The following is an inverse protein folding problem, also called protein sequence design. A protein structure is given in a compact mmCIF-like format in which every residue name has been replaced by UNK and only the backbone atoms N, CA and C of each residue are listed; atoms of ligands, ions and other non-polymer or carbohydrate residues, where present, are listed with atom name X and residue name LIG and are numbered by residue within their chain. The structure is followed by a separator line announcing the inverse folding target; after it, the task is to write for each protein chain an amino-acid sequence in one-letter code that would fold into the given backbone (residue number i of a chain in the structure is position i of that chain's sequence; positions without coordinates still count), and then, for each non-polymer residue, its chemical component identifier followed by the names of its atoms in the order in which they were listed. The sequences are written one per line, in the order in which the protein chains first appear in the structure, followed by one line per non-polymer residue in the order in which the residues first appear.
data_IF_545047532832
#
_entry.id   IF_545047532832
#
_cell.length_a   1.000
_cell.length_b   1.000
_cell.length_c   1.000
_cell.angle_alpha   90.00
_cell.angle_beta   90.00
_cell.angle_gamma   90.00
#
_symmetry.space_group_name_H-M   'P 1'
#
loop_
_entity.id
_entity.type
_entity.pdbx_description
1 polymer ?
#
# COMPACT_ATOMS: atom_id res chain seq x y z
N UNK A 1 -1.34 -17.99 13.10
CA UNK A 1 -1.33 -18.63 14.00
C UNK A 1 -2.59 -17.13 14.35
N UNK A 2 -2.16 -15.86 13.99
CA UNK A 2 -2.64 -14.87 14.45
C UNK A 2 -4.23 -14.18 14.22
N UNK A 3 -4.40 -14.78 12.55
CA UNK A 3 -5.92 -14.59 12.09
C UNK A 3 -6.96 -15.78 13.05
N UNK A 4 -6.40 -16.97 13.41
CA UNK A 4 -6.95 -17.94 14.21
C UNK A 4 -7.49 -17.29 15.32
N UNK A 5 -6.12 -16.90 15.92
CA UNK A 5 -6.08 -16.27 17.74
C UNK A 5 -7.30 -15.33 17.57
N UNK A 6 -7.29 -14.20 16.50
CA UNK A 6 -7.59 -12.70 16.50
C UNK A 6 -8.97 -12.78 16.06
N UNK A 7 -8.97 -13.55 15.14
CA UNK A 7 -10.84 -13.36 14.08
C UNK A 7 -11.07 -14.96 14.21
N UNK A 8 -10.63 -16.01 15.04
CA UNK A 8 -11.11 -17.35 15.07
C UNK A 8 -11.54 -17.82 13.73
N UNK A 9 -10.33 -17.27 12.39
CA UNK A 9 -10.49 -17.83 11.00
C UNK A 9 -9.64 -19.30 10.99
N UNK A 10 -10.06 -20.11 10.64
CA UNK A 10 -8.98 -21.39 10.23
C UNK A 10 -9.24 -21.55 8.76
N UNK A 11 -8.31 -21.81 8.23
CA UNK A 11 -8.42 -22.18 6.40
C UNK A 11 -7.99 -23.35 6.76
N UNK A 12 -8.84 -24.51 6.00
CA UNK A 12 -8.54 -25.84 5.35
C UNK A 12 -7.52 -25.88 4.77
N UNK A 13 -7.02 -25.02 4.16
CA UNK A 13 -5.22 -25.69 3.36
C UNK A 13 -4.37 -24.38 3.30
N UNK A 14 -2.94 -24.36 3.46
CA UNK A 14 -2.17 -22.89 3.16
C UNK A 14 -1.02 -23.52 2.02
N UNK A 15 -0.94 -22.90 1.51
CA UNK A 15 -0.11 -23.02 0.28
C UNK A 15 0.93 -22.04 0.21
N UNK A 16 2.43 -22.12 0.27
CA UNK A 16 3.33 -21.32 0.28
C UNK A 16 3.52 -20.51 -1.15
N UNK A 17 3.76 -19.86 -1.71
CA UNK A 17 4.49 -19.08 -2.65
C UNK A 17 4.76 -17.69 -2.44
N UNK A 18 5.39 -17.08 -3.51
CA UNK A 18 6.16 -15.97 -3.27
C UNK A 18 5.81 -15.25 -2.69
N UNK A 19 6.34 -13.62 -2.16
CA UNK A 19 5.84 -12.58 -1.34
C UNK A 19 4.92 -11.61 -2.12
N UNK A 20 4.06 -11.77 -2.16
CA UNK A 20 2.98 -10.60 -2.65
C UNK A 20 3.33 -11.05 -4.28
N UNK A 21 3.51 -12.06 -4.92
CA UNK A 21 4.12 -11.45 -5.85
C UNK A 21 3.82 -12.26 -7.39
N UNK A 22 4.41 -12.08 -8.34
CA UNK A 22 3.28 -13.13 -9.42
C UNK A 22 2.88 -14.12 -9.26
N UNK A 23 2.85 -15.15 -8.67
CA UNK A 23 2.51 -16.21 -8.12
C UNK A 23 1.39 -15.84 -7.50
N UNK A 24 1.42 -15.42 -6.02
CA UNK A 24 0.12 -15.08 -5.44
C UNK A 24 -0.57 -14.33 -6.06
N UNK A 25 -0.39 -13.37 -6.94
CA UNK A 25 -1.49 -12.76 -7.98
C UNK A 25 -2.18 -13.93 -8.85
N UNK A 26 -0.92 -14.53 -9.34
CA UNK A 26 -1.96 -15.47 -10.47
C UNK A 26 -2.98 -16.66 -9.81
N UNK A 27 -2.26 -17.23 -8.72
CA UNK A 27 -2.85 -18.20 -7.86
C UNK A 27 -4.51 -17.38 -7.06
N UNK A 28 -4.66 -16.52 -6.79
CA UNK A 28 -5.76 -15.61 -6.29
C UNK A 28 -6.77 -15.62 -7.26
N UNK A 29 -6.06 -14.71 -8.64
CA UNK A 29 -6.72 -14.52 -10.24
C UNK A 29 -7.64 -15.71 -10.65
N UNK A 30 -6.84 -16.89 -10.67
CA UNK A 30 -7.03 -17.97 -11.33
C UNK A 30 -7.87 -18.78 -9.78
N UNK A 31 -8.29 -18.74 -8.69
CA UNK A 31 -8.80 -18.69 -8.20
C UNK A 31 -8.11 -20.44 -7.35
N UNK A 32 -6.86 -20.50 -7.76
CA UNK A 32 -6.42 -21.61 -6.68
C UNK A 32 -6.16 -21.43 -5.30
N UNK A 33 -6.30 -19.89 -5.20
CA UNK A 33 -6.93 -19.71 -3.39
C UNK A 33 -8.06 -18.83 -3.43
N UNK A 34 -8.29 -18.75 -2.07
CA UNK A 34 -9.59 -18.05 -1.97
C UNK A 34 -8.86 -16.27 -1.57
N UNK A 35 -7.52 -16.21 -0.80
CA UNK A 35 -7.27 -15.45 -0.28
C UNK A 35 -5.95 -15.52 -0.33
N UNK A 36 -5.29 -14.23 -0.63
CA UNK A 36 -3.85 -14.06 -0.82
C UNK A 36 -3.05 -12.62 0.28
N UNK A 37 -1.74 -13.05 0.85
CA UNK A 37 -1.56 -11.73 1.35
C UNK A 37 -0.85 -10.93 0.20
N UNK A 38 -1.42 -9.97 0.33
CA UNK A 38 -0.88 -8.71 -0.95
C UNK A 38 -0.64 -7.43 0.01
N UNK A 39 0.13 -6.58 -0.38
CA UNK A 39 1.13 -5.33 0.11
C UNK A 39 -0.50 -3.93 0.20
N UNK A 40 -0.86 -3.14 0.85
CA UNK A 40 -2.45 -2.47 0.62
C UNK A 40 -1.89 -1.39 -0.47
N UNK A 41 -0.86 -1.20 -1.05
CA UNK A 41 -0.89 -0.30 -1.52
C UNK A 41 0.12 -0.68 -3.49
N UNK A 42 0.07 -1.87 -3.30
CA UNK A 42 0.19 -2.68 -4.57
C UNK A 42 -0.48 -2.83 -5.85
N UNK A 43 -0.37 -2.12 -7.11
CA UNK A 43 -0.71 -2.06 -7.91
C UNK A 43 -1.70 -3.07 -8.75
N UNK A 44 -1.35 -4.18 -8.45
CA UNK A 44 -2.20 -5.71 -8.40
C UNK A 44 -3.52 -5.56 -8.13
N UNK A 45 -3.79 -5.03 -6.95
CA UNK A 45 -5.01 -4.83 -6.20
C UNK A 45 -6.15 -4.33 -7.34
N UNK A 46 -6.04 -2.96 -7.72
CA UNK A 46 -6.93 -2.04 -8.33
C UNK A 46 -6.65 -2.89 -9.88
N UNK A 47 -5.68 -3.40 -10.47
CA UNK A 47 -6.11 -3.83 -11.68
C UNK A 47 -6.33 -5.25 -11.78
N UNK A 48 -6.40 -6.20 -11.34
CA UNK A 48 -7.41 -7.49 -11.19
C UNK A 48 -8.55 -7.28 -10.14
N UNK A 49 -9.05 -6.06 -10.05
CA UNK A 49 -10.18 -5.56 -9.09
C UNK A 49 -10.30 -6.75 -8.13
N UNK A 50 -9.10 -6.73 -6.99
CA UNK A 50 -9.31 -7.16 -5.66
C UNK A 50 -9.88 -6.46 -4.62
N UNK A 51 -10.17 -7.26 -3.62
CA UNK A 51 -10.85 -6.38 -2.89
C UNK A 51 -9.93 -6.68 -1.53
N UNK A 52 -9.02 -5.56 -0.86
CA UNK A 52 -8.38 -5.70 0.47
C UNK A 52 -9.46 -5.47 1.63
N UNK A 53 -9.30 -6.56 2.21
CA UNK A 53 -9.85 -6.68 3.44
C UNK A 53 -9.18 -5.74 4.72
N UNK A 54 -10.04 -4.89 5.42
CA UNK A 54 -9.56 -4.27 6.43
C UNK A 54 -8.90 -5.11 7.69
N UNK A 55 -8.05 -4.58 8.56
CA UNK A 55 -7.60 -5.41 9.81
C UNK A 55 -8.59 -4.62 11.21
N UNK A 56 -9.34 -4.52 11.53
CA UNK A 56 -10.35 -3.81 12.57
C UNK A 56 -9.21 -4.22 14.05
N UNK A 57 -9.36 -5.41 14.22
CA UNK A 57 -8.49 -6.05 15.38
C UNK A 57 -6.79 -5.47 15.17
N UNK A 58 -6.45 -4.94 14.22
CA UNK A 58 -4.95 -4.36 14.54
C UNK A 58 -4.21 -5.66 14.87
N UNK A 59 -4.08 -7.04 13.86
CA UNK A 59 -3.20 -8.34 14.18
C UNK A 59 -2.39 -7.38 13.97
N UNK A 60 -2.05 -6.81 12.55
CA UNK A 60 -1.18 -6.54 11.26
C UNK A 60 -0.32 -4.84 11.89
N UNK A 61 0.54 -4.58 12.42
CA UNK A 61 1.14 -3.78 12.60
C UNK A 61 1.12 -2.30 11.62
N UNK A 62 0.74 -1.32 11.92
CA UNK A 62 0.59 -0.48 11.32
C UNK A 62 2.22 0.07 10.38
N UNK A 63 2.05 0.24 9.19
CA UNK A 63 3.20 0.10 8.12
C UNK A 63 3.05 1.42 7.29
N UNK A 64 2.54 2.42 8.12
CA UNK A 64 2.31 3.80 7.70
C UNK A 64 3.62 4.65 7.15
N UNK A 65 3.64 5.35 6.29
CA UNK A 65 4.63 6.08 5.40
C UNK A 65 4.69 7.25 6.33
N UNK A 66 6.13 7.79 7.30
CA UNK A 66 6.17 8.49 7.37
C UNK A 66 7.63 9.53 7.20
N UNK A 67 7.59 11.08 6.96
CA UNK A 67 8.72 11.49 6.47
C UNK A 67 9.67 11.33 8.06
N UNK A 68 10.99 11.07 7.57
CA UNK A 68 11.98 10.88 8.66
C UNK A 68 13.27 12.10 8.37
N UNK A 69 13.53 13.03 8.80
CA UNK A 69 14.55 14.09 8.50
C UNK A 69 15.24 14.19 9.44
N UNK A 70 16.92 14.50 9.38
CA UNK A 70 17.90 14.56 10.39
C UNK A 70 17.56 15.98 10.91
N UNK A 71 17.97 15.85 12.55
CA UNK A 71 17.38 17.33 13.63
C UNK A 71 17.71 18.79 12.57
N UNK A 72 19.07 18.40 12.37
CA UNK A 72 19.72 19.83 11.97
C UNK A 72 18.94 20.33 10.59
N UNK A 73 17.90 19.55 9.86
CA UNK A 73 17.13 20.45 8.87
C UNK A 73 15.26 20.24 8.87
N UNK A 74 15.10 19.51 10.52
CA UNK A 74 13.92 19.67 10.90
C UNK A 74 13.53 21.11 11.21
N UNK A 75 13.70 22.07 10.34
CA UNK A 75 12.95 23.75 10.58
C UNK A 75 11.07 23.82 11.13
N UNK A 76 10.42 24.47 11.08
CA UNK A 76 9.06 24.66 11.16
C UNK A 76 8.59 24.21 10.40
N UNK A 77 9.39 25.14 9.22
CA UNK A 77 8.75 25.50 7.23
C UNK A 77 8.86 24.03 7.22
N UNK A 78 10.09 23.51 6.96
CA UNK A 78 10.29 21.71 6.85
C UNK A 78 9.42 20.89 6.92
N UNK A 79 9.19 20.96 8.49
CA UNK A 79 8.68 20.01 9.26
C UNK A 79 6.61 20.33 8.86
N UNK A 80 6.71 21.60 8.88
CA UNK A 80 5.46 21.82 8.29
C UNK A 80 5.00 21.30 6.53
N UNK A 81 5.56 21.81 5.87
CA UNK A 81 5.69 21.26 4.78
C UNK A 81 5.24 19.58 4.27
N UNK A 82 6.53 18.72 5.08
CA UNK A 82 6.11 17.30 5.27
C UNK A 82 5.26 17.19 5.78
N UNK A 83 4.52 17.53 6.83
CA UNK A 83 3.40 17.25 7.13
C UNK A 83 1.77 17.13 6.50
N UNK A 84 1.83 18.49 5.35
CA UNK A 84 0.99 18.45 4.28
C UNK A 84 1.29 17.80 3.75
N UNK A 85 2.22 16.98 2.77
CA UNK A 85 2.11 15.77 1.99
C UNK A 85 1.72 14.79 3.02
N UNK A 86 2.14 14.26 4.45
CA UNK A 86 2.12 13.35 4.91
C UNK A 86 0.33 13.46 5.14
N UNK A 87 -0.49 13.90 5.54
CA UNK A 87 -2.20 14.25 5.45
C UNK A 87 -2.84 13.97 4.27
N UNK A 88 -1.81 13.77 3.69
CA UNK A 88 -2.59 13.84 1.62
C UNK A 88 -2.27 12.38 1.52
N UNK A 89 -1.46 11.45 2.07
CA UNK A 89 -0.99 10.37 1.19
C UNK A 89 -1.64 9.27 2.15
N UNK A 90 -2.96 9.11 1.38
CA UNK A 90 -4.44 7.97 1.37
C UNK A 90 -3.47 6.26 0.78
N UNK A 91 -4.02 5.42 0.94
CA UNK A 91 -3.77 4.34 0.75
C UNK A 91 -4.13 4.35 -0.66
N UNK A 92 -5.36 4.36 -1.51
CA UNK A 92 -5.77 4.17 -2.29
C UNK A 92 -4.81 5.59 -3.22
N UNK A 93 -4.56 6.74 -2.71
CA UNK A 93 -3.58 8.07 -3.59
C UNK A 93 -2.33 7.18 -3.70
N UNK A 94 -1.36 6.52 -2.98
CA UNK A 94 -0.18 5.93 -2.94
C UNK A 94 -0.52 4.48 -4.22
N UNK A 95 -1.33 3.56 -4.10
CA UNK A 95 -1.69 2.80 -5.04
C UNK A 95 -1.93 3.29 -6.32
N UNK A 96 -2.70 4.43 -6.32
CA UNK A 96 -2.45 4.98 -7.85
C UNK A 96 -1.09 5.39 -8.35
N UNK A 97 -0.46 6.23 -7.72
CA UNK A 97 1.19 6.20 -7.72
C UNK A 97 1.83 5.00 -8.24
N UNK A 98 1.86 4.79 -7.29
CA UNK A 98 2.54 3.36 -7.69
C UNK A 98 2.17 2.22 -8.84
N UNK A 99 0.73 2.57 -9.07
CA UNK A 99 -0.11 1.76 -10.64
C UNK A 99 0.61 2.68 -11.58
N UNK A 100 0.82 4.36 -11.73
CA UNK A 100 1.10 5.00 -12.99
C UNK A 100 2.69 4.71 -13.21
N UNK A 101 3.18 4.27 -11.88
CA UNK A 101 4.94 4.09 -12.29
C UNK A 101 5.00 2.35 -12.37
N UNK A 102 4.54 1.79 -11.64
CA UNK A 102 4.89 0.19 -12.58
C UNK A 102 4.31 -0.48 -13.56
N UNK A 103 2.87 0.23 -14.11
CA UNK A 103 2.28 -0.41 -14.92
C UNK A 103 2.02 0.74 -16.23
N UNK A 104 1.87 1.60 -15.97
CA UNK A 104 1.72 3.09 -16.93
C UNK A 104 3.22 3.35 -17.10
N UNK A 105 3.97 2.66 -17.01
CA UNK A 105 6.11 3.36 -16.80
C UNK A 105 5.93 4.62 -17.06
N UNK A 106 5.30 5.58 -16.33
CA UNK A 106 5.49 7.38 -15.74
C UNK A 106 6.67 7.34 -15.23
N UNK A 107 7.24 8.77 -15.04
CA UNK A 107 8.24 9.24 -14.65
C UNK A 107 8.09 9.14 -13.31
N UNK A 108 8.41 8.74 -12.26
CA UNK A 108 8.23 8.81 -10.71
C UNK A 108 8.40 10.14 -10.39
N UNK A 109 9.50 11.23 -10.86
CA UNK A 109 9.39 11.98 -10.73
C UNK A 109 7.71 13.19 -11.45
N UNK A 110 7.75 12.97 -12.25
CA UNK A 110 6.22 13.68 -12.97
C UNK A 110 5.26 12.94 -11.77
N UNK A 111 4.87 11.78 -11.71
CA UNK A 111 4.07 11.06 -10.61
C UNK A 111 3.76 12.10 -9.62
N UNK A 112 5.35 12.01 -9.53
CA UNK A 112 5.10 13.00 -7.72
C UNK A 112 4.83 14.35 -7.80
N UNK A 113 5.33 15.22 -8.98
CA UNK A 113 5.16 16.60 -8.91
C UNK A 113 3.40 16.52 -9.08
N UNK A 114 2.54 15.87 -10.58
CA UNK A 114 1.05 15.47 -10.15
C UNK A 114 0.25 15.49 -9.22
N UNK A 115 0.84 14.60 -8.28
CA UNK A 115 0.40 14.53 -6.99
C UNK A 115 0.52 15.64 -6.46
N UNK A 116 1.28 16.44 -6.30
CA UNK A 116 1.42 17.81 -5.22
C UNK A 116 0.43 18.73 -6.05
N UNK A 117 0.30 19.07 -7.28
CA UNK A 117 -0.33 19.88 -8.09
C UNK A 117 -2.01 19.70 -7.68
N UNK A 118 -2.16 18.35 -7.95
CA UNK A 118 -3.65 17.56 -7.43
C UNK A 118 -3.75 18.12 -6.01
N UNK A 119 -3.31 18.35 -4.95
CA UNK A 119 -3.27 18.11 -3.78
C UNK A 119 -3.33 19.84 -3.16
N UNK A 120 -2.98 20.51 -4.44
CA UNK A 120 -2.87 22.16 -4.37
C UNK A 120 -1.47 22.46 -3.30
N UNK A 121 -0.80 21.70 -3.51
CA UNK A 121 1.05 21.31 -3.08
C UNK A 121 2.19 22.29 -3.44
N UNK A 122 1.61 22.52 -4.64
CA UNK A 122 2.79 23.01 -5.46
C UNK A 122 3.06 24.45 -5.88
#
# INVERSE_FOLDING_TARGET
RGLKSVYGIEFERFRPLDVAGPLTVSALKSGKVDCANLFSTQSAIGVNGFVSLTDPKKLIASQAIVPLVAKAVATPETTAALDQVSAKLTTRGVEEMVRRVEIDKADAAEVAQDFLRAQGLD
#
